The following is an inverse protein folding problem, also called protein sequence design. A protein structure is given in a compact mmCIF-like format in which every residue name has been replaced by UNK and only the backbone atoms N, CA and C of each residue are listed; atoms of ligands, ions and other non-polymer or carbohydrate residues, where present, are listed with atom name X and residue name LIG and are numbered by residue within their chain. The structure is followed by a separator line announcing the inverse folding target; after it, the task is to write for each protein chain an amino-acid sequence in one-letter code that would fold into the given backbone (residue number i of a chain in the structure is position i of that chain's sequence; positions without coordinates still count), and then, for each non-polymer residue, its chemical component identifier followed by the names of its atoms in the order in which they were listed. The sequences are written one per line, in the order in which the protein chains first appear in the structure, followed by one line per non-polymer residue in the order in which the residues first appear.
data_IF_306644313177
#
_entry.id   IF_306644313177
#
_cell.length_a   1.000
_cell.length_b   1.000
_cell.length_c   1.000
_cell.angle_alpha   90.00
_cell.angle_beta   90.00
_cell.angle_gamma   90.00
#
_symmetry.space_group_name_H-M   'P 1'
#
loop_
_entity.id
_entity.type
_entity.pdbx_description
1 polymer ?
#
# COMPACT_ATOMS: atom_id res chain seq x y z
N UNK A 1 -51.73 -43.59 26.28
CA UNK A 1 -51.82 -43.52 24.99
C UNK A 1 -51.02 -42.15 24.79
N UNK A 2 -50.32 -42.47 24.19
CA UNK A 2 -49.40 -40.92 23.47
C UNK A 2 -49.65 -40.02 22.42
N UNK A 3 -49.71 -38.47 22.20
CA UNK A 3 -48.65 -37.78 21.66
C UNK A 3 -48.10 -36.52 21.56
N UNK A 4 -46.69 -36.11 21.22
CA UNK A 4 -46.01 -35.54 21.79
C UNK A 4 -46.11 -34.36 20.00
N UNK A 5 -46.19 -33.45 20.35
CA UNK A 5 -46.45 -32.28 19.16
C UNK A 5 -44.66 -32.15 19.10
N UNK A 6 -44.86 -31.98 17.58
CA UNK A 6 -43.51 -31.75 17.00
C UNK A 6 -42.45 -30.51 17.43
N UNK A 7 -41.26 -30.44 18.18
CA UNK A 7 -40.25 -29.40 18.28
C UNK A 7 -39.60 -29.36 16.73
N UNK A 8 -39.87 -28.22 16.35
CA UNK A 8 -38.98 -27.54 14.93
C UNK A 8 -37.60 -27.31 15.25
N UNK A 9 -36.81 -28.37 14.82
CA UNK A 9 -35.44 -28.24 15.04
C UNK A 9 -34.88 -27.17 14.23
N UNK A 10 -34.14 -26.27 14.97
CA UNK A 10 -33.76 -24.41 13.60
C UNK A 10 -32.58 -25.76 13.94
N UNK A 11 -32.30 -25.82 12.07
CA UNK A 11 -30.71 -26.07 11.32
C UNK A 11 -29.95 -24.81 12.44
N UNK A 12 -28.69 -25.16 12.27
CA UNK A 12 -28.08 -23.62 12.96
C UNK A 12 -26.95 -23.15 11.24
N UNK A 13 -27.33 -21.71 11.69
CA UNK A 13 -26.98 -21.07 10.35
C UNK A 13 -25.52 -20.91 10.02
N UNK A 14 -24.95 -22.09 10.82
CA UNK A 14 -23.31 -21.86 10.58
C UNK A 14 -22.80 -21.74 9.47
N UNK A 15 -23.23 -22.16 8.59
CA UNK A 15 -22.39 -23.03 7.20
C UNK A 15 -22.48 -21.99 6.19
N UNK A 16 -23.77 -21.12 6.11
CA UNK A 16 -24.42 -20.34 5.24
C UNK A 16 -23.36 -19.07 4.61
N UNK A 17 -23.05 -18.37 6.20
CA UNK A 17 -21.72 -17.62 5.94
C UNK A 17 -20.58 -17.80 5.47
N UNK A 18 -20.40 -19.25 5.49
CA UNK A 18 -18.77 -19.96 5.33
C UNK A 18 -18.81 -19.87 3.85
N UNK A 19 -20.02 -20.49 3.34
CA UNK A 19 -20.13 -20.59 2.00
C UNK A 19 -19.64 -19.51 1.09
N UNK A 20 -20.42 -18.42 1.23
CA UNK A 20 -20.46 -17.21 0.88
C UNK A 20 -19.44 -16.38 1.18
N UNK A 21 -18.40 -16.41 2.08
CA UNK A 21 -17.33 -16.14 2.37
C UNK A 21 -15.98 -16.00 1.22
N UNK A 22 -16.10 -17.32 0.85
CA UNK A 22 -15.58 -18.19 -0.06
C UNK A 22 -15.77 -18.14 -1.37
N UNK A 23 -17.59 -18.31 -1.84
CA UNK A 23 -17.29 -17.30 -3.08
C UNK A 23 -17.24 -16.28 -3.23
N UNK A 24 -17.11 -15.51 -2.51
CA UNK A 24 -17.00 -14.09 -2.72
C UNK A 24 -15.05 -13.50 -2.45
N UNK A 25 -14.18 -14.65 -1.82
CA UNK A 25 -12.85 -14.82 -1.82
C UNK A 25 -12.41 -15.54 -2.85
N UNK A 26 -13.42 -16.45 -3.38
CA UNK A 26 -12.54 -16.64 -4.41
C UNK A 26 -13.34 -15.76 -5.94
N UNK A 27 -14.45 -14.94 -5.94
CA UNK A 27 -14.55 -13.99 -6.57
C UNK A 27 -13.38 -13.01 -7.36
N UNK A 28 -13.45 -12.61 -5.45
CA UNK A 28 -12.04 -11.66 -5.86
C UNK A 28 -10.63 -12.09 -6.20
N UNK A 29 -10.27 -13.42 -5.74
CA UNK A 29 -9.26 -13.84 -6.52
C UNK A 29 -9.07 -13.82 -8.20
N UNK A 30 -10.54 -14.56 -8.63
CA UNK A 30 -10.55 -14.91 -10.23
C UNK A 30 -10.62 -13.27 -10.89
N UNK A 31 -10.96 -12.15 -10.00
CA UNK A 31 -11.15 -11.05 -10.50
C UNK A 31 -9.74 -10.12 -10.61
N UNK A 32 -8.18 -10.54 -9.54
CA UNK A 32 -7.44 -9.90 -9.93
C UNK A 32 -6.51 -11.13 -10.31
N UNK A 33 -6.33 -12.29 -10.42
CA UNK A 33 -6.42 -13.13 -11.72
C UNK A 33 -6.41 -12.80 -13.32
N UNK A 34 -7.90 -11.93 -13.89
CA UNK A 34 -8.04 -11.50 -14.55
C UNK A 34 -7.36 -10.08 -14.80
N UNK A 35 -7.24 -9.36 -13.77
CA UNK A 35 -6.58 -7.95 -13.93
C UNK A 35 -5.23 -8.25 -14.22
N UNK A 36 -4.31 -9.11 -13.70
CA UNK A 36 -2.91 -9.89 -13.63
C UNK A 36 -2.51 -9.79 -15.17
N UNK A 37 -3.50 -10.88 -15.62
CA UNK A 37 -3.75 -11.29 -16.90
C UNK A 37 -3.27 -9.99 -18.05
N UNK A 38 -4.41 -9.09 -17.83
CA UNK A 38 -4.70 -7.94 -18.43
C UNK A 38 -3.53 -6.74 -18.44
N UNK A 39 -2.83 -7.00 -17.16
CA UNK A 39 -1.55 -6.39 -17.39
C UNK A 39 -0.18 -7.08 -17.84
N UNK A 40 -0.11 -8.15 -17.54
CA UNK A 40 0.37 -8.81 -18.53
C UNK A 40 0.57 -8.83 -20.25
N UNK A 41 -0.99 -8.39 -20.59
CA UNK A 41 -1.30 -8.77 -21.85
C UNK A 41 -0.78 -7.20 -22.32
N UNK A 42 -1.14 -6.09 -21.45
CA UNK A 42 -0.17 -4.71 -21.44
C UNK A 42 0.79 -4.60 -21.73
N UNK A 43 1.83 -5.30 -21.18
CA UNK A 43 2.98 -5.16 -20.70
C UNK A 43 3.72 -5.48 -22.18
N UNK A 44 3.17 -7.16 -22.71
CA UNK A 44 3.84 -7.63 -23.70
C UNK A 44 3.73 -7.06 -24.99
N UNK A 45 2.25 -6.17 -24.80
CA UNK A 45 1.77 -5.33 -26.42
C UNK A 45 2.78 -4.29 -26.68
N UNK A 46 3.42 -3.56 -25.23
CA UNK A 46 4.58 -2.54 -24.97
C UNK A 46 5.50 -3.26 -25.69
N UNK A 47 6.08 -4.43 -25.48
CA UNK A 47 7.35 -4.95 -25.50
C UNK A 47 7.50 -5.30 -27.26
N UNK A 48 6.01 -5.69 -27.28
CA UNK A 48 6.04 -6.07 -28.81
C UNK A 48 6.10 -4.13 -29.95
N UNK A 49 5.51 -3.21 -29.31
CA UNK A 49 5.75 -2.40 -29.99
C UNK A 49 6.82 -1.49 -30.26
N UNK A 50 7.73 -1.58 -29.04
CA UNK A 50 9.04 -1.04 -28.57
C UNK A 50 10.03 -2.00 -29.80
N UNK A 51 9.92 -3.20 -30.12
CA UNK A 51 10.69 -3.65 -31.03
C UNK A 51 10.67 -3.89 -32.16
N UNK A 52 9.27 -2.87 -32.46
CA UNK A 52 8.67 -2.76 -33.84
C UNK A 52 9.42 -1.19 -34.58
N UNK A 53 9.62 -0.42 -33.30
CA UNK A 53 9.99 0.71 -33.32
C UNK A 53 11.04 0.65 -33.64
N UNK A 54 11.91 0.03 -33.06
CA UNK A 54 13.59 0.09 -32.97
C UNK A 54 13.73 -0.93 -34.45
N UNK A 55 13.10 -1.57 -34.80
CA UNK A 55 13.26 -2.59 -36.33
C UNK A 55 13.12 -1.25 -37.31
N UNK A 56 12.10 -0.22 -37.38
CA UNK A 56 11.50 0.67 -38.41
C UNK A 56 12.96 1.85 -38.62
N UNK A 57 13.53 2.13 -36.73
CA UNK A 57 14.38 2.84 -37.00
C UNK A 57 15.88 2.16 -37.61
N UNK A 58 16.37 1.28 -37.21
CA UNK A 58 17.21 0.33 -37.98
C UNK A 58 17.23 0.14 -39.27
N UNK A 59 15.64 -0.11 -40.25
CA UNK A 59 15.33 0.13 -41.53
C UNK A 59 15.71 1.03 -42.23
N UNK A 60 15.51 2.61 -41.62
CA UNK A 60 15.53 3.74 -42.25
C UNK A 60 17.48 4.24 -42.18
N UNK A 61 17.80 3.78 -41.28
CA UNK A 61 19.19 3.65 -41.22
C UNK A 61 20.21 3.00 -42.01
N UNK A 62 19.78 1.50 -42.39
CA UNK A 62 20.40 0.81 -43.15
C UNK A 62 19.98 1.47 -44.46
N UNK A 63 18.89 2.08 -44.95
CA UNK A 63 18.22 2.75 -46.09
C UNK A 63 19.35 4.18 -46.30
N UNK A 64 19.32 4.68 -45.04
CA UNK A 64 20.34 6.19 -45.49
C UNK A 64 21.71 5.83 -45.63
N UNK A 65 22.15 5.03 -44.94
CA UNK A 65 23.38 4.34 -45.14
C UNK A 65 23.93 3.84 -46.82
N UNK A 66 23.19 3.06 -47.27
CA UNK A 66 22.36 2.60 -48.95
C UNK A 66 22.76 3.61 -49.86
N UNK A 67 21.72 4.84 -48.99
CA UNK A 67 21.65 5.99 -50.01
C UNK A 67 22.74 6.84 -50.30
N UNK A 68 23.78 6.81 -49.19
CA UNK A 68 24.95 7.72 -49.23
C UNK A 68 26.01 6.94 -49.67
N UNK A 69 26.32 5.09 -50.01
CA UNK A 69 27.01 4.90 -50.21
C UNK A 69 26.81 4.51 -52.34
N UNK A 70 25.40 4.74 -52.67
CA UNK A 70 25.04 5.29 -53.88
C UNK A 70 25.75 6.27 -54.53
N UNK A 71 25.49 7.29 -53.63
CA UNK A 71 26.58 8.77 -54.09
C UNK A 71 27.74 8.67 -54.37
N UNK A 72 28.42 7.82 -53.63
CA UNK A 72 29.93 7.76 -53.64
C UNK A 72 30.46 7.31 -54.36
N UNK A 73 29.75 6.25 -55.26
CA UNK A 73 30.37 4.57 -56.28
C UNK A 73 30.53 5.27 -57.85
N UNK A 74 29.47 6.39 -58.06
CA UNK A 74 29.35 7.03 -59.58
C UNK A 74 31.04 7.33 -60.27
N UNK A 75 31.42 6.84 -60.98
CA UNK A 75 32.14 8.01 -61.38
C UNK A 75 31.64 8.64 -62.68
N UNK A 76 32.08 9.73 -62.90
CA UNK A 76 32.12 11.07 -63.52
C UNK A 76 33.15 10.40 -64.90
N UNK A 77 32.78 10.94 -65.60
CA UNK A 77 33.41 10.62 -66.81
C UNK A 77 32.71 10.06 -68.31
N UNK A 78 32.89 11.57 -69.61
CA UNK A 78 32.89 11.65 -70.37
C UNK A 78 31.25 11.39 -70.94
N UNK A 79 31.20 12.55 -72.28
CA UNK A 79 32.00 13.27 -72.81
C UNK A 79 31.21 13.74 -74.34
N UNK A 80 30.71 14.74 -74.85
CA UNK A 80 31.20 15.44 -76.62
C UNK A 80 31.22 16.42 -76.64
N UNK A 81 32.13 17.28 -77.30
CA UNK A 81 32.88 17.55 -78.22
C UNK A 81 31.95 17.34 -79.38
N UNK A 82 32.07 18.70 -79.92
CA UNK A 82 30.93 19.38 -81.14
C UNK A 82 32.01 20.81 -81.35
N UNK A 83 33.11 20.46 -81.99
CA UNK A 83 33.47 21.86 -83.05
C UNK A 83 33.10 21.88 -84.24
N UNK A 84 32.55 23.23 -85.02
CA UNK A 84 32.49 23.88 -86.00
C UNK A 84 31.85 22.80 -87.33
N UNK A 85 31.55 23.43 -88.78
CA UNK A 85 32.48 24.41 -89.35
C UNK A 85 32.02 25.58 -90.01
N UNK A 86 32.82 26.06 -90.53
CA UNK A 86 32.53 27.37 -91.52
C UNK A 86 32.21 27.09 -93.01
N UNK A 87 31.05 27.39 -93.78
CA UNK A 87 30.96 27.31 -95.16
C UNK A 87 29.58 28.26 -95.45
N UNK A 88 29.67 29.52 -95.95
CA UNK A 88 30.54 29.92 -97.37
C UNK A 88 29.71 29.41 -99.04
N UNK A 89 28.60 29.78 -99.24
CA UNK A 89 28.31 30.21 -100.34
C UNK A 89 27.20 31.31 -100.69
N UNK A 90 27.22 32.20 -101.45
CA UNK A 90 27.42 32.56 -102.82
C UNK A 90 26.07 32.16 -103.13
N UNK A 91 24.92 32.95 -103.73
CA UNK A 91 24.29 33.23 -105.03
C UNK A 91 24.08 34.80 -105.17
N UNK A 92 24.82 35.44 -106.22
CA UNK A 92 23.76 36.23 -107.10
C UNK A 92 22.78 36.03 -108.17
N UNK A 93 21.78 36.49 -108.42
CA UNK A 93 20.95 36.85 -109.45
C UNK A 93 20.12 37.57 -109.19
N UNK A 94 20.11 38.57 -110.19
CA UNK A 94 19.42 39.73 -110.42
C UNK A 94 18.07 39.27 -111.32
N UNK A 95 17.20 40.13 -111.33
CA UNK A 95 16.21 40.52 -112.20
C UNK A 95 15.53 42.07 -111.50
N UNK A 96 15.37 42.74 -112.30
CA UNK A 96 15.34 43.21 -113.81
C UNK A 96 13.51 43.83 -113.89
N UNK A 97 13.61 45.17 -113.73
CA UNK A 97 12.34 46.14 -114.05
C UNK A 97 11.30 46.22 -113.63
N UNK A 98 11.34 47.62 -112.64
CA UNK A 98 9.93 48.45 -112.85
C UNK A 98 10.91 49.84 -112.74
N UNK A 99 10.77 50.47 -113.72
CA UNK A 99 11.64 52.10 -113.70
C UNK A 99 9.82 53.25 -112.84
N UNK A 100 10.92 53.22 -112.07
CA UNK A 100 10.00 54.75 -111.60
C UNK A 100 10.62 55.58 -110.54
N UNK A 101 11.02 56.77 -111.27
CA UNK A 101 11.78 57.85 -110.22
C UNK A 101 11.65 57.99 -108.73
N UNK A 102 12.92 57.28 -108.23
CA UNK A 102 12.78 57.55 -106.35
C UNK A 102 14.13 58.90 -106.00
N UNK A 103 13.64 58.88 -105.71
CA UNK A 103 14.82 60.14 -105.24
C UNK A 103 15.87 59.59 -104.42
N UNK A 104 17.33 59.42 -104.33
CA UNK A 104 18.72 58.90 -103.72
C UNK A 104 18.41 59.28 -102.29
N UNK A 105 17.82 60.36 -102.10
CA UNK A 105 17.57 60.65 -100.42
C UNK A 105 16.42 59.34 -99.64
N UNK A 106 15.90 58.78 -100.41
CA UNK A 106 14.54 57.84 -100.14
C UNK A 106 15.02 56.57 -99.85
N UNK A 107 15.76 56.43 -100.86
CA UNK A 107 16.68 54.91 -100.67
C UNK A 107 17.37 54.83 -99.05
N UNK A 108 18.10 55.97 -98.86
CA UNK A 108 19.19 56.26 -97.53
C UNK A 108 17.89 55.94 -96.34
N UNK A 109 17.15 56.72 -96.55
CA UNK A 109 15.94 56.72 -95.85
C UNK A 109 15.68 55.08 -95.33
N UNK A 110 15.20 54.52 -96.06
CA UNK A 110 14.62 53.28 -96.08
C UNK A 110 15.92 52.24 -95.26
N UNK A 111 17.01 52.55 -95.91
CA UNK A 111 18.06 51.25 -95.37
C UNK A 111 18.04 51.96 -93.82
N UNK A 112 18.34 53.04 -93.54
CA UNK A 112 18.43 53.57 -92.24
C UNK A 112 17.01 53.10 -91.27
N UNK A 113 15.68 52.90 -91.80
CA UNK A 113 14.61 52.24 -90.98
C UNK A 113 14.92 50.70 -91.01
N UNK A 114 15.57 50.25 -91.73
CA UNK A 114 15.72 48.98 -91.59
C UNK A 114 17.09 48.25 -90.53
N UNK A 115 17.94 48.87 -90.28
CA UNK A 115 18.98 48.88 -89.40
C UNK A 115 18.25 49.58 -87.89
N UNK A 116 17.24 50.39 -87.88
CA UNK A 116 16.38 51.01 -86.80
C UNK A 116 15.25 49.80 -86.34
N UNK A 117 15.14 49.09 -87.18
CA UNK A 117 14.03 47.87 -87.20
C UNK A 117 15.00 46.87 -86.65
N UNK A 118 16.17 46.47 -87.05
CA UNK A 118 17.08 45.42 -86.48
C UNK A 118 17.56 45.69 -85.16
N UNK A 119 17.91 46.56 -84.82
CA UNK A 119 18.03 47.06 -83.58
C UNK A 119 16.60 46.84 -82.52
N UNK A 120 15.63 47.71 -82.55
CA UNK A 120 14.26 46.53 -82.11
C UNK A 120 14.79 45.33 -81.93
N UNK A 121 14.59 44.80 -83.14
CA UNK A 121 14.25 43.59 -83.13
C UNK A 121 15.19 42.56 -81.88
N UNK A 122 16.37 42.86 -81.69
CA UNK A 122 17.54 42.61 -81.29
C UNK A 122 17.65 43.05 -79.17
N UNK A 123 16.92 44.14 -79.46
CA UNK A 123 16.41 44.51 -78.06
C UNK A 123 15.12 43.80 -77.62
N UNK A 124 13.86 43.44 -78.29
CA UNK A 124 12.82 42.45 -78.11
C UNK A 124 13.38 41.46 -77.57
N UNK A 125 14.25 40.77 -78.80
CA UNK A 125 14.87 39.29 -78.89
C UNK A 125 15.72 39.61 -76.98
N UNK A 126 16.49 40.40 -76.66
CA UNK A 126 17.02 40.29 -75.77
C UNK A 126 16.39 40.36 -74.77
N UNK A 127 15.03 41.23 -74.31
CA UNK A 127 14.42 41.14 -73.23
C UNK A 127 13.60 39.33 -73.25
N UNK A 128 13.26 39.08 -74.40
CA UNK A 128 12.31 37.78 -74.81
C UNK A 128 13.80 36.41 -73.48
N UNK A 129 14.70 36.96 -74.19
CA UNK A 129 15.65 36.12 -73.79
C UNK A 129 15.95 36.30 -72.30
N UNK A 130 15.93 37.43 -71.83
CA UNK A 130 16.31 38.16 -70.73
C UNK A 130 14.81 37.11 -69.41
N UNK A 131 13.95 37.68 -70.07
CA UNK A 131 12.35 37.08 -69.26
C UNK A 131 12.73 35.54 -69.31
N UNK A 132 12.97 34.72 -70.82
CA UNK A 132 12.47 33.18 -70.17
C UNK A 132 14.03 32.63 -69.56
N UNK A 133 14.75 33.29 -69.10
CA UNK A 133 16.23 33.03 -68.26
C UNK A 133 15.28 33.29 -67.09
N UNK A 134 14.55 34.52 -66.05
CA UNK A 134 14.46 34.46 -65.00
C UNK A 134 13.04 33.39 -65.32
N UNK A 135 12.04 33.19 -66.20
CA UNK A 135 11.02 32.44 -65.71
C UNK A 135 11.92 30.68 -65.14
N UNK A 136 12.86 30.51 -65.67
CA UNK A 136 13.81 29.25 -65.73
C UNK A 136 14.43 29.22 -64.38
N UNK A 137 15.00 30.50 -63.74
CA UNK A 137 16.10 30.72 -62.63
C UNK A 137 14.67 30.61 -61.33
N UNK A 138 13.38 31.23 -61.73
CA UNK A 138 12.15 31.25 -61.10
C UNK A 138 11.43 29.78 -60.89
N UNK A 139 11.27 28.97 -61.82
CA UNK A 139 10.82 27.44 -61.84
C UNK A 139 12.25 26.56 -61.35
N UNK A 140 13.32 26.91 -60.93
CA UNK A 140 14.16 26.10 -60.10
C UNK A 140 14.00 26.33 -59.03
N UNK A 141 14.03 27.71 -58.72
CA UNK A 141 13.60 28.45 -57.35
C UNK A 141 12.77 27.31 -56.38
N UNK A 142 11.50 26.95 -57.36
CA UNK A 142 10.64 26.92 -57.17
C UNK A 142 10.33 25.48 -56.30
N UNK A 143 11.10 24.53 -57.58
CA UNK A 143 11.26 23.13 -57.30
C UNK A 143 11.70 22.48 -56.37
N UNK A 144 13.39 23.74 -56.18
CA UNK A 144 13.97 23.23 -54.57
C UNK A 144 13.36 23.74 -53.49
N UNK A 145 12.69 24.86 -53.32
CA UNK A 145 11.74 24.93 -52.39
C UNK A 145 10.57 24.22 -52.15
N UNK A 146 10.08 23.22 -52.98
CA UNK A 146 8.90 22.30 -52.96
C UNK A 146 10.14 20.63 -52.51
N UNK A 147 11.50 20.67 -52.74
CA UNK A 147 12.16 19.76 -52.32
C UNK A 147 12.20 19.68 -51.16
N UNK A 148 12.81 20.75 -50.43
CA UNK A 148 13.16 21.02 -49.16
C UNK A 148 11.62 20.85 -48.26
N UNK A 149 10.36 21.35 -48.53
CA UNK A 149 9.17 21.30 -48.33
C UNK A 149 8.62 19.94 -47.70
N UNK A 150 9.01 18.91 -48.95
CA UNK A 150 8.67 17.24 -49.00
C UNK A 150 9.96 16.71 -47.79
N UNK A 151 10.93 17.45 -47.71
CA UNK A 151 11.70 16.28 -46.89
C UNK A 151 11.18 17.08 -45.64
N UNK A 152 10.97 18.08 -45.54
CA UNK A 152 10.62 18.45 -44.06
C UNK A 152 9.42 17.85 -43.66
N UNK A 153 8.32 17.86 -44.43
CA UNK A 153 6.85 17.32 -44.15
C UNK A 153 7.55 15.30 -43.77
N UNK A 154 8.29 14.81 -44.22
CA UNK A 154 8.70 13.34 -43.97
C UNK A 154 8.99 13.61 -43.01
N UNK A 155 9.96 14.24 -42.50
CA UNK A 155 10.27 15.08 -40.96
C UNK A 155 9.48 14.60 -39.90
N UNK A 156 8.40 16.08 -40.05
CA UNK A 156 7.52 16.22 -39.44
C UNK A 156 6.46 15.14 -39.32
N UNK A 157 6.39 14.29 -40.39
CA UNK A 157 5.21 12.70 -40.25
C UNK A 157 6.33 11.76 -39.07
N UNK A 158 7.11 11.68 -39.31
CA UNK A 158 8.21 10.94 -38.92
C UNK A 158 8.15 11.60 -37.16
N UNK A 159 8.09 12.82 -36.59
CA UNK A 159 8.37 12.74 -35.36
C UNK A 159 6.91 13.18 -34.97
N UNK A 160 5.58 13.22 -35.49
CA UNK A 160 4.21 13.11 -34.89
C UNK A 160 4.37 11.47 -34.91
N UNK A 161 4.61 10.62 -35.71
CA UNK A 161 4.70 8.98 -35.17
C UNK A 161 5.05 8.69 -33.82
N UNK A 162 6.79 9.37 -33.57
CA UNK A 162 7.08 9.09 -32.30
C UNK A 162 6.43 10.09 -31.40
N UNK A 163 5.75 10.86 -31.22
CA UNK A 163 5.19 11.66 -30.28
C UNK A 163 3.60 10.60 -29.66
N UNK A 164 2.95 10.13 -31.09
CA UNK A 164 1.96 9.27 -30.70
C UNK A 164 2.44 8.44 -29.97
N UNK A 165 3.57 7.30 -30.20
CA UNK A 165 4.12 6.04 -29.36
C UNK A 165 4.30 6.61 -27.98
N UNK A 166 4.64 7.85 -28.04
CA UNK A 166 4.88 8.42 -26.49
C UNK A 166 3.60 8.50 -25.71
N UNK A 167 2.69 9.27 -26.61
CA UNK A 167 1.50 9.50 -25.79
C UNK A 167 0.78 8.18 -25.75
N UNK A 168 1.04 7.32 -26.52
CA UNK A 168 0.61 5.74 -25.94
C UNK A 168 1.10 5.23 -24.89
N UNK A 169 1.92 5.06 -24.74
CA UNK A 169 3.14 4.54 -23.67
C UNK A 169 2.63 5.35 -22.34
N UNK A 170 2.83 6.73 -22.27
CA UNK A 170 2.28 7.12 -20.94
C UNK A 170 0.59 7.06 -20.56
N UNK A 171 0.08 7.03 -21.72
CA UNK A 171 -1.54 6.66 -21.13
C UNK A 171 -1.51 5.38 -20.39
N UNK A 172 -0.70 4.57 -20.90
CA UNK A 172 -0.49 3.23 -20.58
C UNK A 172 0.21 3.17 -19.16
N UNK A 173 1.21 4.10 -19.06
CA UNK A 173 1.53 4.03 -17.74
C UNK A 173 0.70 4.63 -16.75
N UNK A 174 -0.45 5.52 -16.90
CA UNK A 174 -1.48 5.96 -15.71
C UNK A 174 -2.50 5.10 -15.58
N UNK A 175 -2.61 4.50 -16.44
CA UNK A 175 -3.66 3.52 -16.18
C UNK A 175 -3.18 2.21 -15.34
N UNK A 176 -1.23 1.82 -15.37
CA UNK A 176 -1.00 1.04 -14.13
C UNK A 176 -0.98 1.97 -12.51
N UNK A 177 -1.36 3.54 -12.84
CA UNK A 177 -0.62 4.51 -11.63
C UNK A 177 -2.19 3.91 -10.85
N UNK A 178 -2.93 4.31 -11.78
CA UNK A 178 -4.33 4.77 -11.83
C UNK A 178 -4.48 3.35 -10.87
N UNK A 179 -4.84 2.02 -11.25
CA UNK A 179 -4.95 0.81 -10.81
C UNK A 179 -4.19 0.75 -9.27
N UNK A 180 -2.50 1.03 -9.43
CA UNK A 180 -1.90 0.62 -8.56
C UNK A 180 -2.43 2.06 -7.15
N UNK A 181 -3.37 2.87 -7.51
CA UNK A 181 -3.89 3.88 -6.60
C UNK A 181 -4.90 2.98 -5.89
N UNK A 182 -6.00 2.72 -6.84
CA UNK A 182 -7.44 1.78 -6.51
C UNK A 182 -6.73 0.59 -5.61
N UNK A 183 -5.62 -0.07 -5.20
CA UNK A 183 -5.02 -1.55 -4.80
C UNK A 183 -4.40 -0.51 -3.17
N UNK A 184 -3.78 0.30 -3.37
CA UNK A 184 -3.82 1.09 -2.01
C UNK A 184 -4.59 1.47 -1.35
N UNK A 185 -6.05 2.20 -1.89
CA UNK A 185 -7.24 2.31 -0.88
C UNK A 185 -7.78 1.45 -0.57
N UNK A 186 -7.63 0.10 -1.46
CA UNK A 186 -8.09 -1.20 -0.69
C UNK A 186 -7.61 -1.95 0.41
N UNK A 187 -6.11 -1.84 0.34
CA UNK A 187 -5.48 -2.46 1.12
C UNK A 187 -5.23 -1.18 2.75
N UNK A 188 -5.37 -0.08 1.98
CA UNK A 188 -5.86 0.91 3.89
C UNK A 188 -7.15 0.75 4.38
N UNK A 189 -8.04 0.40 3.62
CA UNK A 189 -9.27 -0.20 3.73
C UNK A 189 -9.42 -1.28 4.81
N UNK A 190 -8.85 -2.25 4.42
CA UNK A 190 -8.44 -3.70 4.83
C UNK A 190 -7.74 -3.17 6.18
N UNK A 191 -6.65 -2.85 6.03
CA UNK A 191 -5.61 -2.09 7.13
C UNK A 191 -6.61 -1.47 8.03
N UNK A 192 -7.50 -0.65 7.91
CA UNK A 192 -8.31 0.09 8.97
C UNK A 192 -9.69 -1.05 9.56
N UNK A 193 -9.76 -1.92 8.87
CA UNK A 193 -11.10 -3.01 9.00
C UNK A 193 -9.99 -3.84 10.28
N UNK A 194 -8.85 -4.30 10.13
CA UNK A 194 -8.13 -4.70 11.00
C UNK A 194 -7.52 -4.14 12.25
N UNK A 195 -7.17 -3.06 12.07
CA UNK A 195 -7.16 -1.75 13.22
C UNK A 195 -8.48 -1.63 14.10
N UNK A 196 -9.53 -1.57 13.67
CA UNK A 196 -10.61 -1.65 14.48
C UNK A 196 -10.86 -2.75 15.21
N UNK A 197 -10.74 -3.64 14.45
CA UNK A 197 -11.10 -5.17 15.08
C UNK A 197 -9.89 -5.53 16.01
N UNK A 198 -8.74 -5.06 16.45
CA UNK A 198 -7.74 -4.84 17.03
C UNK A 198 -8.31 -3.89 18.28
N UNK A 199 -8.66 -2.97 18.02
CA UNK A 199 -9.21 -1.67 19.32
C UNK A 199 -10.23 -2.44 19.71
N UNK A 200 -10.80 -3.23 19.22
CA UNK A 200 -12.31 -3.80 19.92
C UNK A 200 -11.52 -5.20 21.05
N UNK A 201 -10.87 -5.74 20.42
CA UNK A 201 -9.97 -6.75 21.17
C UNK A 201 -9.30 -6.27 22.32
N UNK A 202 -8.77 -5.18 22.37
CA UNK A 202 -7.69 -4.52 23.13
C UNK A 202 -8.90 -3.85 24.50
N UNK A 203 -9.87 -3.17 24.01
CA UNK A 203 -11.38 -3.11 24.75
C UNK A 203 -11.33 -4.08 25.85
N UNK A 204 -11.86 -5.43 24.77
CA UNK A 204 -12.40 -6.39 25.71
C UNK A 204 -11.26 -7.21 26.63
N UNK A 205 -10.18 -7.57 26.75
CA UNK A 205 -8.81 -7.36 27.14
C UNK A 205 -8.86 -6.31 28.59
N UNK A 206 -8.93 -5.22 28.34
CA UNK A 206 -8.84 -4.47 29.27
C UNK A 206 -10.00 -4.87 30.11
N UNK A 207 -11.12 -4.67 29.90
CA UNK A 207 -12.60 -4.97 30.73
C UNK A 207 -12.00 -6.34 31.48
N UNK A 208 -11.52 -7.82 31.13
CA UNK A 208 -10.72 -8.31 31.91
C UNK A 208 -9.62 -8.16 33.19
N UNK A 209 -8.90 -7.66 32.43
CA UNK A 209 -7.82 -7.20 33.49
C UNK A 209 -8.64 -6.56 34.58
N UNK A 210 -9.59 -5.26 34.36
CA UNK A 210 -10.15 -4.97 35.45
C UNK A 210 -10.88 -6.01 36.20
N UNK A 211 -11.70 -6.83 35.53
CA UNK A 211 -12.70 -7.63 36.49
C UNK A 211 -11.77 -8.39 37.38
N UNK A 212 -10.40 -9.05 37.13
CA UNK A 212 -9.43 -9.70 37.78
C UNK A 212 -8.15 -8.71 38.60
N UNK A 213 -8.31 -7.32 38.77
CA UNK A 213 -8.07 -6.43 39.75
C UNK A 213 -8.23 -6.48 40.51
N UNK A 214 -10.48 -6.06 40.10
CA UNK A 214 -11.49 -6.38 40.91
C UNK A 214 -11.85 -7.35 41.92
N UNK A 215 -11.35 -8.86 41.68
CA UNK A 215 -11.24 -10.13 42.03
C UNK A 215 -10.12 -9.72 43.27
N UNK A 216 -8.27 -9.65 42.64
CA UNK A 216 -7.49 -9.62 43.58
C UNK A 216 -7.69 -8.80 44.57
N UNK A 217 -8.04 -7.34 44.36
CA UNK A 217 -8.42 -6.20 46.03
C UNK A 217 -9.24 -6.82 47.06
N UNK A 218 -10.34 -7.84 46.24
CA UNK A 218 -10.86 -8.46 47.06
C UNK A 218 -10.56 -9.88 48.01
N UNK A 219 -9.82 -10.07 47.37
CA UNK A 219 -8.89 -11.40 48.28
C UNK A 219 -8.27 -10.46 49.02
N UNK A 220 -7.48 -9.55 48.99
CA UNK A 220 -6.50 -9.00 49.74
C UNK A 220 -7.29 -8.20 50.88
N UNK A 221 -8.25 -7.68 50.34
CA UNK A 221 -9.47 -7.53 51.63
C UNK A 221 -10.17 -8.56 53.13
N UNK A 222 -9.95 -9.61 52.27
CA UNK A 222 -10.44 -10.72 52.68
C UNK A 222 -9.15 -11.26 53.77
N UNK A 223 -8.04 -11.13 53.56
CA UNK A 223 -6.54 -11.41 53.81
C UNK A 223 -6.17 -10.85 55.43
N UNK A 224 -6.91 -9.68 54.89
CA UNK A 224 -6.39 -8.55 55.74
C UNK A 224 -7.23 -8.47 57.35
N UNK A 225 -8.67 -9.10 56.69
CA UNK A 225 -10.06 -9.02 57.40
C UNK A 225 -9.66 -10.45 58.41
N UNK A 226 -9.13 -11.45 57.94
CA UNK A 226 -8.66 -13.07 58.36
C UNK A 226 -7.16 -12.49 59.37
N UNK A 227 -6.41 -11.72 59.05
CA UNK A 227 -5.19 -11.66 59.40
C UNK A 227 -5.77 -10.63 60.88
N UNK A 228 -6.93 -9.28 61.08
CA UNK A 228 -7.07 -9.03 62.01
C UNK A 228 -8.14 -9.77 63.17
N UNK A 229 -8.31 -11.41 62.51
CA UNK A 229 -9.63 -11.65 63.12
C UNK A 229 -8.61 -12.77 63.89
N UNK A 230 -7.35 -13.00 63.50
CA UNK A 230 -6.36 -13.64 64.13
C UNK A 230 -5.55 -13.22 65.45
N UNK A 231 -5.31 -11.68 65.10
CA UNK A 231 -4.89 -11.06 65.81
C UNK A 231 -5.74 -11.32 67.12
N UNK A 232 -7.03 -10.63 66.82
CA UNK A 232 -7.87 -10.74 68.20
C UNK A 232 -8.44 -12.31 68.54
N UNK A 233 -7.98 -13.21 68.09
CA UNK A 233 -8.05 -15.24 68.54
C UNK A 233 -7.08 -14.63 69.55
N UNK A 234 -5.37 -14.63 69.41
CA UNK A 234 -4.76 -14.48 69.87
C UNK A 234 -4.77 -13.67 71.35
N UNK A 235 -4.98 -12.51 71.26
CA UNK A 235 -5.51 -11.48 71.90
C UNK A 235 -6.08 -12.05 72.75
N UNK A 236 -7.44 -12.56 73.04
CA UNK A 236 -8.09 -13.46 73.84
C UNK A 236 -7.52 -14.30 74.25
N UNK A 237 -6.98 -15.81 73.60
CA UNK A 237 -6.01 -16.73 73.99
C UNK A 237 -5.05 -16.50 75.12
N UNK A 238 -3.89 -15.31 75.17
CA UNK A 238 -3.85 -14.63 75.94
C UNK A 238 -4.48 -14.67 77.00
N UNK A 239 -5.54 -13.93 77.09
CA UNK A 239 -5.78 -13.25 78.34
C UNK A 239 -7.03 -14.50 79.01
N UNK A 240 -7.27 -15.60 78.06
CA UNK A 240 -7.76 -16.67 79.32
C UNK A 240 -6.64 -17.54 79.77
N UNK A 241 -5.10 -17.41 78.91
CA UNK A 241 -4.14 -18.07 79.36
C UNK A 241 -3.77 -17.54 81.10
N UNK A 242 -4.23 -16.57 81.22
CA UNK A 242 -3.43 -15.69 82.07
C UNK A 242 -4.50 -15.69 83.47
N UNK A 243 -6.06 -15.27 82.88
CA UNK A 243 -6.87 -15.62 83.92
C UNK A 243 -6.95 -17.06 84.40
N UNK A 244 -6.24 -18.41 83.89
CA UNK A 244 -6.50 -19.52 84.11
C UNK A 244 -5.73 -20.01 85.11
N UNK A 245 -4.03 -19.19 84.72
CA UNK A 245 -3.47 -18.80 85.82
C UNK A 245 -3.72 -18.13 87.69
N UNK A 246 -4.59 -17.78 87.28
CA UNK A 246 -4.92 -16.91 88.16
C UNK A 246 -6.07 -17.32 89.00
N UNK A 247 -6.78 -18.29 88.03
CA UNK A 247 -8.17 -19.68 89.23
C UNK A 247 -6.67 -20.38 89.44
N UNK A 248 -5.82 -21.22 89.04
CA UNK A 248 -4.75 -21.83 89.14
C UNK A 248 -4.48 -21.59 90.66
N UNK A 249 -3.97 -20.32 90.62
CA UNK A 249 -2.80 -19.70 91.95
C UNK A 249 -3.95 -19.37 92.89
N UNK A 250 -5.31 -19.34 92.88
CA UNK A 250 -6.61 -19.16 93.80
C UNK A 250 -6.68 -20.57 94.26
N UNK A 251 -6.73 -21.76 93.11
CA UNK A 251 -7.39 -22.93 93.89
C UNK A 251 -6.35 -23.44 94.97
N UNK A 252 -5.03 -23.32 94.18
CA UNK A 252 -3.60 -23.55 95.27
C UNK A 252 -3.76 -23.12 96.66
N UNK A 253 -4.35 -21.78 96.58
CA UNK A 253 -4.15 -21.00 97.70
C UNK A 253 -5.36 -21.53 98.98
N UNK A 254 -6.76 -21.51 98.07
CA UNK A 254 -8.06 -22.29 98.88
C UNK A 254 -7.77 -23.68 99.36
N UNK A 255 -6.65 -24.46 98.61
CA UNK A 255 -6.53 -25.94 99.06
C UNK A 255 -5.91 -25.98 100.18
N UNK A 256 -5.09 -25.09 100.81
CA UNK A 256 -4.24 -24.60 102.22
C UNK A 256 -5.42 -24.24 103.33
N UNK A 257 -6.17 -23.43 103.03
CA UNK A 257 -7.55 -23.34 103.89
C UNK A 257 -8.88 -23.72 103.53
N UNK A 258 -8.72 -25.00 104.00
CA UNK A 258 -10.16 -25.96 103.99
C UNK A 258 -11.43 -24.82 104.80
N UNK A 259 -12.16 -24.38 103.58
CA UNK A 259 -13.65 -24.40 103.79
C UNK A 259 -13.99 -25.39 104.12
N UNK A 260 -14.60 -25.77 105.59
CA UNK A 260 -15.70 -26.91 105.89
C UNK A 260 -16.63 -26.04 105.64
N UNK A 261 -17.90 -26.96 104.32
CA UNK A 261 -19.26 -26.30 104.17
C UNK A 261 -19.83 -27.41 105.49
N UNK A 262 -20.41 -26.76 106.71
CA UNK A 262 -20.97 -27.12 107.71
C UNK A 262 -22.34 -27.19 107.38
N UNK A 263 -23.10 -28.28 106.98
CA UNK A 263 -24.52 -28.44 106.75
C UNK A 263 -25.13 -28.54 108.11
N UNK A 264 -25.40 -27.15 108.55
CA UNK A 264 -26.95 -27.17 110.04
C UNK A 264 -28.02 -27.32 109.27
N UNK A 265 -28.77 -28.54 109.61
CA UNK A 265 -30.02 -27.96 110.43
C UNK A 265 -30.97 -28.68 109.48
N UNK A 266 -31.83 -29.57 109.03
CA UNK A 266 -33.27 -30.61 109.23
C UNK A 266 -34.34 -29.56 109.44
N UNK A 267 -35.72 -29.49 109.00
CA UNK A 267 -36.41 -31.01 109.30
C UNK A 267 -37.27 -30.81 107.75
N UNK A 268 -37.63 -32.04 107.44
CA UNK A 268 -38.69 -32.53 107.41
C UNK A 268 -39.12 -34.10 106.36
N UNK A 269 -39.44 -35.03 106.70
CA UNK A 269 -40.49 -35.66 106.15
C UNK A 269 -39.14 -37.06 105.49
N UNK A 270 -39.38 -38.21 106.00
CA UNK A 270 -39.95 -39.60 106.18
C UNK A 270 -40.17 -40.05 104.49
N UNK A 271 -39.70 -41.42 104.75
CA UNK A 271 -40.11 -42.69 104.03
C UNK A 271 -39.03 -43.24 103.23
N UNK A 272 -38.86 -44.53 103.69
CA UNK A 272 -38.79 -46.16 103.53
C UNK A 272 -37.65 -46.10 101.98
N UNK A 273 -36.67 -46.85 102.11
CA UNK A 273 -36.81 -48.39 102.47
C UNK A 273 -35.37 -49.38 102.06
N UNK A 274 -35.22 -50.49 102.60
CA UNK A 274 -34.34 -51.28 103.27
C UNK A 274 -32.85 -51.39 101.82
N UNK A 275 -31.68 -51.65 102.82
CA UNK A 275 -30.76 -52.53 102.39
C UNK A 275 -30.96 -53.20 101.20
N UNK A 276 -29.70 -52.43 100.10
CA UNK A 276 -29.51 -53.76 99.42
C UNK A 276 -27.90 -53.96 99.43
N UNK A 277 -27.64 -54.27 100.19
CA UNK A 277 -25.86 -54.85 100.01
C UNK A 277 -25.33 -54.78 98.69
N UNK A 278 -24.43 -53.14 98.43
CA UNK A 278 -24.05 -53.05 97.39
C UNK A 278 -22.42 -52.90 97.65
N UNK A 279 -21.39 -53.82 97.09
CA UNK A 279 -19.99 -53.29 97.76
C UNK A 279 -19.98 -51.71 97.25
N UNK A 280 -19.68 -51.06 98.64
CA UNK A 280 -18.95 -49.85 98.32
C UNK A 280 -18.15 -49.73 97.84
N UNK A 281 -17.41 -49.74 97.04
CA UNK A 281 -16.24 -48.99 96.43
C UNK A 281 -15.47 -47.48 96.62
N UNK A 282 -14.96 -47.30 97.02
CA UNK A 282 -14.58 -45.76 97.33
C UNK A 282 -14.15 -45.66 96.07
N UNK A 283 -14.25 -44.67 95.21
CA UNK A 283 -13.62 -44.17 93.76
C UNK A 283 -13.11 -42.65 94.46
N UNK A 284 -12.10 -42.14 93.81
CA UNK A 284 -11.20 -40.23 94.07
C UNK A 284 -12.51 -39.87 93.48
N UNK A 285 -12.63 -38.50 93.77
CA UNK A 285 -13.54 -37.47 93.64
C UNK A 285 -13.61 -37.43 91.76
N UNK A 286 -12.14 -37.54 91.10
CA UNK A 286 -12.04 -37.17 89.54
C UNK A 286 -12.83 -38.34 88.98
N UNK A 287 -12.71 -39.32 89.86
CA UNK A 287 -13.63 -40.52 88.81
C UNK A 287 -14.96 -40.45 88.99
N UNK A 288 -15.77 -40.22 90.40
CA UNK A 288 -16.67 -40.09 90.43
C UNK A 288 -17.42 -39.02 89.56
N UNK A 289 -16.52 -38.14 89.35
CA UNK A 289 -17.01 -36.98 88.33
C UNK A 289 -17.00 -37.74 87.15
N UNK A 290 -16.09 -37.90 86.17
CA UNK A 290 -16.30 -38.71 85.39
C UNK A 290 -17.14 -39.66 85.03
N UNK A 291 -17.54 -40.43 86.29
CA UNK A 291 -18.77 -41.27 86.06
C UNK A 291 -19.99 -40.95 86.10
N UNK A 292 -19.98 -39.19 86.59
CA UNK A 292 -21.59 -38.50 86.33
C UNK A 292 -21.89 -37.77 85.91
N UNK A 293 -20.63 -37.83 84.66
CA UNK A 293 -20.82 -37.69 83.01
C UNK A 293 -20.90 -38.61 82.29
N UNK A 294 -21.01 -39.50 82.43
CA UNK A 294 -21.69 -40.91 81.63
C UNK A 294 -22.94 -41.11 81.75
N UNK A 295 -23.64 -40.25 83.04
CA UNK A 295 -24.51 -40.20 82.87
C UNK A 295 -25.62 -41.69 84.05
N UNK A 296 -26.74 -41.88 83.99
CA UNK A 296 -27.34 -42.39 85.61
C UNK A 296 -27.32 -43.94 84.94
N UNK A 297 -27.32 -44.60 85.83
CA UNK A 297 -27.30 -46.22 85.69
C UNK A 297 -26.23 -46.76 86.72
N UNK A 298 -25.89 -48.43 86.70
CA UNK A 298 -25.21 -49.49 87.69
C UNK A 298 -23.60 -48.94 86.94
N UNK A 299 -23.05 -49.17 87.83
CA UNK A 299 -21.27 -48.60 87.41
C UNK A 299 -21.04 -49.36 85.96
N UNK A 300 -21.17 -50.55 85.68
CA UNK A 300 -21.10 -51.34 84.83
C UNK A 300 -21.60 -50.82 83.68
N UNK A 301 -22.70 -50.18 83.36
CA UNK A 301 -23.13 -49.30 82.26
C UNK A 301 -22.75 -47.91 82.29
N UNK A 302 -22.33 -47.32 83.01
CA UNK A 302 -21.42 -45.96 82.64
C UNK A 302 -19.67 -46.37 82.48
N UNK A 303 -19.47 -47.11 82.50
CA UNK A 303 -18.03 -47.97 82.61
C UNK A 303 -18.32 -47.69 80.72
N UNK A 304 -19.69 -48.72 80.24
CA UNK A 304 -19.44 -49.07 79.22
C UNK A 304 -19.77 -47.96 78.39
N UNK A 305 -20.55 -46.59 78.34
CA UNK A 305 -20.46 -45.72 77.88
C UNK A 305 -19.36 -44.81 77.86
N UNK A 306 -18.23 -45.02 78.67
CA UNK A 306 -16.73 -44.14 78.76
C UNK A 306 -16.18 -44.60 77.67
N UNK A 307 -16.15 -46.38 77.77
CA UNK A 307 -15.20 -47.48 77.04
C UNK A 307 -16.02 -47.03 75.60
N UNK A 308 -17.09 -46.87 74.90
CA UNK A 308 -17.88 -46.31 73.91
C UNK A 308 -17.27 -45.03 73.41
N UNK A 309 -17.48 -43.99 74.29
CA UNK A 309 -17.20 -42.88 73.97
C UNK A 309 -15.49 -42.65 73.63
N UNK A 310 -14.62 -43.65 74.71
CA UNK A 310 -13.53 -43.46 74.37
C UNK A 310 -13.42 -44.32 72.89
N UNK A 311 -13.59 -45.07 72.70
CA UNK A 311 -13.76 -45.66 71.32
C UNK A 311 -13.89 -44.71 70.36
N UNK A 312 -14.89 -44.54 70.07
CA UNK A 312 -15.66 -43.08 69.05
C UNK A 312 -14.35 -42.25 69.11
N UNK A 313 -13.14 -41.53 70.45
CA UNK A 313 -12.67 -40.37 70.13
C UNK A 313 -11.32 -40.85 69.73
N UNK A 314 -11.22 -42.27 70.03
CA UNK A 314 -9.80 -42.40 69.02
C UNK A 314 -9.88 -42.96 67.66
N UNK A 315 -11.35 -43.24 67.50
CA UNK A 315 -11.74 -43.17 65.81
C UNK A 315 -11.36 -42.23 65.41
N UNK A 316 -11.93 -41.05 65.73
CA UNK A 316 -11.33 -39.70 65.59
C UNK A 316 -10.52 -39.44 65.38
N UNK A 317 -9.70 -39.26 66.40
CA UNK A 317 -8.06 -38.93 66.58
C UNK A 317 -7.52 -40.07 65.56
N UNK A 318 -8.05 -41.18 64.80
CA UNK A 318 -7.41 -42.33 63.95
C UNK A 318 -7.49 -40.96 62.45
N UNK A 319 -8.89 -40.77 62.31
CA UNK A 319 -9.14 -40.27 61.07
C UNK A 319 -8.60 -38.72 61.24
N UNK A 320 -8.37 -38.07 62.09
CA UNK A 320 -7.61 -37.01 61.77
C UNK A 320 -6.26 -37.19 61.24
N UNK A 321 -5.52 -37.85 62.30
CA UNK A 321 -4.23 -38.33 62.30
C UNK A 321 -3.71 -38.94 61.02
N UNK A 322 -4.86 -39.42 59.78
CA UNK A 322 -4.98 -39.85 59.17
C UNK A 322 -5.05 -38.65 57.71
N UNK A 323 -5.95 -37.40 58.23
CA UNK A 323 -5.79 -36.89 57.62
C UNK A 323 -4.78 -35.21 57.47
N UNK A 324 -4.54 -35.34 58.89
CA UNK A 324 -3.42 -34.44 58.44
C UNK A 324 -2.09 -35.20 58.01
N UNK A 325 -1.94 -36.82 57.97
CA UNK A 325 -0.84 -37.32 57.42
C UNK A 325 -0.96 -37.48 55.91
N UNK A 326 -1.78 -37.47 55.26
CA UNK A 326 -2.80 -37.14 53.99
C UNK A 326 -2.19 -35.71 53.03
N UNK A 327 -2.56 -35.03 54.20
CA UNK A 327 -2.19 -33.09 54.26
C UNK A 327 -0.84 -33.35 54.01
N UNK A 328 0.18 -33.57 54.91
CA UNK A 328 1.24 -33.63 54.96
C UNK A 328 1.82 -34.32 53.30
N UNK A 329 1.67 -35.16 53.43
CA UNK A 329 1.57 -36.10 52.12
C UNK A 329 1.10 -35.55 50.78
N UNK A 330 0.54 -34.58 50.75
CA UNK A 330 0.46 -33.57 49.51
C UNK A 330 1.48 -32.46 49.85
N UNK A 331 1.71 -32.37 50.49
CA UNK A 331 2.79 -30.95 50.85
C UNK A 331 4.26 -31.72 50.73
N UNK A 332 4.58 -32.94 51.16
CA UNK A 332 5.48 -33.75 50.93
C UNK A 332 5.83 -34.20 49.11
N UNK A 333 4.61 -34.15 48.66
CA UNK A 333 4.57 -34.23 47.03
C UNK A 333 4.93 -33.12 46.21
N UNK A 334 4.38 -32.40 47.26
CA UNK A 334 4.69 -30.71 45.73
C UNK A 334 6.29 -30.26 46.45
N UNK A 335 6.97 -31.12 47.64
CA UNK A 335 8.32 -30.83 47.76
C UNK A 335 9.55 -31.84 47.07
N UNK A 336 8.60 -32.78 46.78
CA UNK A 336 9.77 -34.25 46.47
C UNK A 336 9.46 -34.33 45.06
N UNK A 337 9.07 -33.39 44.43
CA UNK A 337 9.10 -32.99 42.61
C UNK A 337 10.48 -32.77 42.14
N UNK A 338 11.16 -32.93 43.65
CA UNK A 338 13.27 -32.51 43.38
C UNK A 338 13.81 -33.07 44.75
N UNK A 339 13.80 -34.48 44.16
CA UNK A 339 15.19 -35.20 45.10
C UNK A 339 16.54 -35.30 44.13
N UNK A 340 17.18 -33.89 44.58
CA UNK A 340 18.60 -34.09 45.00
C UNK A 340 19.21 -32.50 44.65
N UNK A 341 19.08 -31.94 45.80
CA UNK A 341 19.60 -30.40 46.30
C UNK A 341 20.38 -30.32 47.51
N UNK A 342 20.80 -31.62 47.75
CA UNK A 342 21.56 -31.61 49.53
C UNK A 342 23.37 -31.55 49.08
N UNK A 343 23.68 -31.46 47.84
CA UNK A 343 24.88 -31.55 47.87
C UNK A 343 25.67 -30.18 46.62
N UNK A 344 24.83 -29.41 45.82
CA UNK A 344 24.80 -28.21 45.14
C UNK A 344 24.31 -27.10 45.55
N UNK A 345 24.91 -26.33 46.91
CA UNK A 345 24.60 -24.96 47.23
C UNK A 345 25.42 -23.85 45.47
N UNK A 346 26.29 -24.72 44.54
CA UNK A 346 26.63 -23.66 43.53
C UNK A 346 25.56 -23.69 42.56
N UNK A 347 24.62 -24.69 42.60
CA UNK A 347 24.12 -25.13 41.09
C UNK A 347 22.77 -24.12 40.73
N UNK A 348 21.63 -23.72 42.10
CA UNK A 348 20.96 -23.02 41.57
C UNK A 348 21.14 -21.73 41.40
N UNK A 349 22.08 -21.12 41.89
CA UNK A 349 23.30 -19.58 41.99
C UNK A 349 23.72 -19.92 40.44
N UNK A 350 23.95 -21.18 39.74
CA UNK A 350 24.46 -20.93 38.57
C UNK A 350 23.49 -21.02 37.59
N UNK A 351 22.05 -21.93 37.77
CA UNK A 351 21.16 -21.67 37.14
C UNK A 351 20.28 -20.13 36.61
N UNK A 352 20.31 -19.41 37.81
CA UNK A 352 20.05 -18.09 37.67
C UNK A 352 21.16 -17.26 37.20
N UNK A 353 22.57 -17.47 37.18
CA UNK A 353 23.33 -16.79 36.30
C UNK A 353 23.43 -17.33 34.99
N UNK A 354 22.74 -18.08 34.68
CA UNK A 354 22.60 -18.66 32.96
C UNK A 354 21.50 -17.93 32.10
N UNK A 355 20.47 -18.27 33.15
CA UNK A 355 19.11 -16.97 32.78
C UNK A 355 19.36 -15.66 32.43
N UNK A 356 20.24 -15.29 33.60
CA UNK A 356 20.94 -14.07 33.49
C UNK A 356 21.65 -13.48 32.40
N UNK A 357 22.75 -14.26 32.05
CA UNK A 357 23.44 -13.90 30.50
C UNK A 357 23.08 -14.69 29.54
N UNK A 358 21.52 -15.36 29.43
CA UNK A 358 20.54 -15.50 28.34
C UNK A 358 19.71 -14.22 28.25
N UNK A 359 19.32 -13.56 29.34
CA UNK A 359 18.25 -12.51 29.10
C UNK A 359 19.53 -11.26 28.80
N UNK A 360 20.65 -11.16 28.83
CA UNK A 360 21.68 -10.16 28.37
C UNK A 360 22.09 -10.37 27.10
N UNK A 361 22.16 -11.92 26.48
CA UNK A 361 22.36 -11.88 25.23
C UNK A 361 21.50 -11.27 24.20
N UNK A 362 20.14 -12.18 25.08
CA UNK A 362 18.86 -11.37 24.35
C UNK A 362 18.80 -9.95 23.88
N UNK A 363 18.87 -9.13 25.45
CA UNK A 363 19.18 -7.66 25.02
C UNK A 363 20.35 -7.00 24.53
N UNK A 364 21.14 -7.91 24.43
CA UNK A 364 22.54 -7.64 23.15
C UNK A 364 22.01 -7.40 21.88
N UNK A 365 21.33 -9.12 21.49
CA UNK A 365 20.81 -9.44 20.14
C UNK A 365 20.23 -8.16 19.48
N UNK A 366 18.93 -7.83 20.65
CA UNK A 366 17.70 -6.95 20.54
C UNK A 366 18.28 -5.51 20.15
N UNK A 367 19.47 -5.36 21.21
CA UNK A 367 20.40 -3.89 21.37
C UNK A 367 20.84 -3.41 19.58
N UNK A 368 21.39 -4.58 18.99
CA UNK A 368 21.70 -5.04 17.65
C UNK A 368 21.01 -4.87 16.53
N UNK A 369 19.61 -5.30 16.86
CA UNK A 369 18.47 -5.08 15.66
C UNK A 369 18.45 -3.93 15.93
N UNK A 370 18.07 -3.55 17.17
CA UNK A 370 17.23 -1.59 17.26
C UNK A 370 18.43 -0.86 16.47
N UNK A 371 19.67 -1.37 16.62
CA UNK A 371 20.68 0.05 16.26
C UNK A 371 20.72 -0.02 14.43
N UNK A 372 20.24 -1.59 14.37
CA UNK A 372 20.05 -1.75 12.79
C UNK A 372 19.31 -1.11 12.22
N UNK A 373 18.20 -1.47 12.74
CA UNK A 373 16.70 -0.64 12.31
C UNK A 373 17.06 0.78 12.30
N UNK A 374 17.49 2.00 13.29
CA UNK A 374 18.31 2.81 13.22
C UNK A 374 18.97 3.16 12.10
N UNK A 375 19.95 2.53 11.65
CA UNK A 375 20.45 2.75 10.63
C UNK A 375 19.95 2.78 9.55
N UNK A 376 18.71 1.79 9.05
CA UNK A 376 18.06 1.76 8.28
C UNK A 376 16.82 2.87 7.79
N UNK A 377 16.43 3.12 8.87
CA UNK A 377 15.80 4.01 8.84
C UNK A 377 16.28 5.63 8.26
N UNK A 378 17.53 6.07 8.86
CA UNK A 378 18.33 6.69 8.40
C UNK A 378 18.29 7.09 7.01
N UNK A 379 18.68 6.02 6.24
CA UNK A 379 19.05 5.72 4.71
C UNK A 379 17.50 6.06 4.34
N UNK A 380 16.31 5.40 4.52
CA UNK A 380 15.31 5.21 4.42
C UNK A 380 14.73 7.28 4.26
N UNK A 381 14.96 7.91 5.14
CA UNK A 381 14.97 9.04 5.21
C UNK A 381 15.68 10.01 4.07
N UNK A 382 16.75 9.58 3.90
CA UNK A 382 17.70 9.86 3.21
C UNK A 382 17.16 10.07 1.52
N UNK A 383 16.69 8.83 1.23
CA UNK A 383 15.96 8.10 -0.10
C UNK A 383 14.55 9.02 -0.07
N UNK A 384 13.73 9.02 0.97
CA UNK A 384 12.57 9.94 0.95
C UNK A 384 12.88 11.64 0.67
N UNK A 385 13.98 12.06 1.19
CA UNK A 385 14.54 13.60 1.13
C UNK A 385 14.56 14.01 -0.58
N UNK A 386 15.62 12.62 -1.61
CA UNK A 386 15.90 12.40 -2.66
C UNK A 386 14.97 12.40 -3.49
N UNK A 387 13.79 11.60 -3.27
CA UNK A 387 12.61 11.39 -4.46
C UNK A 387 11.90 12.89 -4.02
N UNK A 388 11.71 13.42 -2.74
CA UNK A 388 10.43 14.41 -2.75
C UNK A 388 11.04 15.36 -3.61
N UNK A 389 12.68 15.82 -3.65
CA UNK A 389 12.99 16.88 -4.19
C UNK A 389 13.00 16.05 -6.12
N UNK A 390 12.67 15.16 -6.36
CA UNK A 390 12.31 14.87 -8.05
C UNK A 390 11.19 15.36 -8.10
N UNK A 391 10.35 15.12 -6.95
CA UNK A 391 8.83 15.29 -7.35
C UNK A 391 8.33 16.48 -7.74
N UNK A 392 9.08 17.68 -6.68
CA UNK A 392 9.27 19.07 -6.79
C UNK A 392 9.69 19.50 -8.12
N UNK A 393 10.76 19.19 -8.61
CA UNK A 393 11.34 19.30 -9.94
C UNK A 393 10.22 19.14 -10.88
N UNK A 394 9.90 17.67 -11.21
CA UNK A 394 9.20 16.98 -11.80
C UNK A 394 7.57 17.96 -11.96
N UNK A 395 7.04 18.51 -10.91
CA UNK A 395 5.75 18.78 -10.43
C UNK A 395 5.98 20.60 -11.39
N UNK A 396 7.22 20.98 -10.81
CA UNK A 396 7.19 22.81 -11.79
C UNK A 396 7.93 22.50 -13.17
N UNK A 397 8.21 21.39 -13.73
CA UNK A 397 8.42 21.17 -14.80
C UNK A 397 7.19 20.88 -15.85
N UNK A 398 6.20 20.38 -15.32
CA UNK A 398 5.13 20.10 -15.59
C UNK A 398 4.04 21.29 -15.72
N UNK A 399 4.38 22.19 -14.75
CA UNK A 399 3.24 23.64 -14.92
C UNK A 399 4.01 24.03 -15.55
N UNK A 400 5.48 24.19 -15.84
CA UNK A 400 5.95 25.27 -17.17
C UNK A 400 5.80 24.82 -18.78
N UNK A 401 5.31 23.50 -18.95
CA UNK A 401 4.98 22.86 -19.52
C UNK A 401 3.69 23.13 -20.15
N UNK A 402 2.99 23.03 -19.43
CA UNK A 402 1.42 23.41 -19.27
C UNK A 402 1.46 25.03 -19.78
N UNK A 403 2.04 25.76 -19.11
CA UNK A 403 1.73 27.25 -19.64
C UNK A 403 2.67 27.39 -21.20
N UNK A 404 3.65 26.71 -21.62
CA UNK A 404 4.12 26.53 -22.79
C UNK A 404 2.93 25.92 -23.69
N UNK A 405 2.36 24.80 -23.31
CA UNK A 405 1.34 24.69 -24.40
C UNK A 405 -0.38 25.52 -24.05
N UNK A 406 -0.43 26.06 -23.20
CA UNK A 406 -1.55 26.64 -23.55
C UNK A 406 -1.11 28.55 -24.46
N UNK A 407 0.18 28.78 -24.30
CA UNK A 407 0.74 29.94 -25.17
C UNK A 407 0.47 29.61 -27.02
N UNK A 408 1.25 28.30 -26.82
CA UNK A 408 0.95 27.36 -28.67
C UNK A 408 0.27 27.03 -29.18
N UNK A 409 -1.20 26.74 -28.01
CA UNK A 409 -2.49 26.65 -28.56
C UNK A 409 -2.89 28.02 -28.65
N UNK A 410 -2.76 29.49 -28.26
CA UNK A 410 -3.26 30.76 -28.59
C UNK A 410 -2.66 31.35 -30.08
N UNK A 411 -1.13 30.73 -30.10
CA UNK A 411 -0.74 31.10 -30.95
C UNK A 411 -1.27 30.55 -32.29
N UNK A 412 -1.26 29.29 -32.27
CA UNK A 412 -1.84 28.07 -33.10
C UNK A 412 -3.33 28.90 -33.90
N UNK A 413 -3.89 29.27 -32.76
CA UNK A 413 -5.49 30.41 -32.98
C UNK A 413 -5.08 31.27 -33.80
N UNK A 414 -4.26 31.98 -33.80
CA UNK A 414 -4.08 33.81 -33.92
C UNK A 414 -3.76 32.97 -35.38
N UNK A 415 -2.43 32.29 -35.71
CA UNK A 415 -2.02 31.93 -37.41
C UNK A 415 -3.03 31.14 -37.93
N UNK A 416 -3.90 30.48 -37.76
CA UNK A 416 -5.11 29.81 -38.28
C UNK A 416 -6.37 31.06 -38.69
N UNK A 417 -6.24 32.30 -37.43
CA UNK A 417 -7.18 32.85 -38.39
C UNK A 417 -6.63 34.23 -39.65
N UNK A 418 -4.97 34.19 -39.42
CA UNK A 418 -4.42 35.05 -40.12
C UNK A 418 -4.42 34.35 -41.65
N UNK A 419 -4.19 32.92 -41.50
CA UNK A 419 -4.39 32.19 -42.61
C UNK A 419 -5.59 32.33 -43.20
N UNK A 420 -6.46 32.24 -42.73
CA UNK A 420 -7.94 32.43 -43.18
C UNK A 420 -8.16 33.53 -43.72
N UNK A 421 -7.80 35.26 -43.18
CA UNK A 421 -7.86 35.70 -44.06
C UNK A 421 -7.11 36.38 -45.21
N UNK A 422 -5.58 35.63 -44.93
CA UNK A 422 -4.77 35.16 -46.23
C UNK A 422 -5.54 35.01 -47.11
N UNK A 423 -6.16 33.53 -47.27
CA UNK A 423 -6.77 32.92 -48.31
C UNK A 423 -8.65 33.77 -48.73
N UNK A 424 -8.84 34.53 -47.51
CA UNK A 424 -10.08 35.14 -48.74
C UNK A 424 -9.40 36.81 -49.49
N UNK A 425 -8.28 36.96 -48.94
CA UNK A 425 -7.83 38.15 -49.45
C UNK A 425 -7.19 37.21 -51.21
N UNK A 426 -6.56 36.07 -51.27
CA UNK A 426 -6.33 35.62 -52.14
C UNK A 426 -7.92 34.83 -53.12
N UNK A 427 -8.79 34.06 -53.33
CA UNK A 427 -9.69 34.79 -53.55
C UNK A 427 -10.44 35.95 -54.38
N UNK A 428 -10.38 37.06 -53.47
CA UNK A 428 -10.54 38.18 -53.60
C UNK A 428 -10.03 38.85 -55.16
N UNK A 429 -8.93 38.76 -54.62
CA UNK A 429 -7.54 39.13 -55.88
C UNK A 429 -7.68 37.97 -57.51
N UNK A 430 -8.05 36.97 -56.83
CA UNK A 430 -8.45 35.76 -58.09
C UNK A 430 -9.25 36.26 -58.79
N UNK A 431 -10.72 36.69 -58.15
CA UNK A 431 -12.04 37.03 -58.87
C UNK A 431 -11.09 38.35 -59.74
N UNK A 432 -10.82 39.24 -59.05
CA UNK A 432 -10.34 40.44 -59.53
C UNK A 432 -9.28 40.36 -61.29
N UNK A 433 -8.64 39.08 -61.00
CA UNK A 433 -7.67 38.89 -61.56
C UNK A 433 -8.13 38.26 -63.15
N UNK A 434 -9.63 37.64 -62.78
CA UNK A 434 -10.25 36.86 -63.70
C UNK A 434 -11.34 37.81 -64.34
N UNK A 435 -11.91 38.74 -63.61
CA UNK A 435 -12.47 40.34 -64.67
C UNK A 435 -11.20 40.90 -65.24
N UNK A 436 -10.07 40.90 -65.39
CA UNK A 436 -9.08 41.66 -65.97
C UNK A 436 -8.85 40.78 -67.33
N UNK A 437 -8.76 39.80 -66.77
CA UNK A 437 -8.27 38.81 -67.48
C UNK A 437 -9.41 38.82 -69.29
N UNK A 438 -10.72 38.44 -68.30
CA UNK A 438 -11.77 38.41 -69.66
C UNK A 438 -11.59 40.06 -70.21
N UNK A 439 -11.77 41.04 -69.87
CA UNK A 439 -11.64 42.35 -70.00
C UNK A 439 -10.36 42.12 -70.94
N UNK A 440 -9.14 41.93 -71.11
CA UNK A 440 -8.03 42.12 -71.82
C UNK A 440 -8.58 40.90 -73.05
N UNK A 441 -9.10 39.92 -72.63
CA UNK A 441 -9.58 38.86 -74.03
C UNK A 441 -10.43 39.98 -75.00
N UNK A 442 -11.52 40.67 -74.38
CA UNK A 442 -12.19 41.59 -75.24
C UNK A 442 -11.67 42.43 -76.03
N UNK A 443 -10.86 42.95 -75.33
CA UNK A 443 -9.63 43.70 -76.06
C UNK A 443 -9.08 43.37 -77.02
N UNK A 444 -8.81 42.31 -76.92
CA UNK A 444 -7.57 41.15 -78.05
C UNK A 444 -8.82 40.90 -78.95
N UNK A 445 -9.91 40.17 -78.60
CA UNK A 445 -10.68 40.32 -79.91
C UNK A 445 -11.01 41.20 -80.76
N UNK A 446 -11.00 41.99 -79.92
CA UNK A 446 -11.81 43.68 -80.80
C UNK A 446 -10.74 44.13 -81.98
N UNK A 447 -9.25 44.06 -81.48
CA UNK A 447 -8.23 44.64 -82.09
C UNK A 447 -8.08 43.30 -83.19
N UNK A 448 -7.73 41.80 -83.19
CA UNK A 448 -8.10 41.32 -84.13
C UNK A 448 -9.32 41.36 -85.46
N UNK A 449 -10.53 41.82 -84.87
CA UNK A 449 -11.34 41.98 -85.86
C UNK A 449 -11.39 43.11 -86.54
N UNK A 450 -10.67 44.49 -85.87
CA UNK A 450 -10.18 45.34 -86.17
C UNK A 450 -9.26 45.30 -87.47
N UNK A 451 -8.17 44.42 -86.92
CA UNK A 451 -6.96 44.52 -88.21
C UNK A 451 -7.57 43.26 -89.62
N UNK A 452 -8.64 42.53 -89.22
CA UNK A 452 -9.34 41.97 -89.95
C UNK A 452 -10.07 42.42 -91.04
N UNK A 453 -10.26 43.71 -91.02
CA UNK A 453 -11.40 44.82 -91.90
C UNK A 453 -10.61 45.65 -92.30
N UNK A 454 -9.28 45.38 -92.46
CA UNK A 454 -8.05 46.05 -93.28
C UNK A 454 -7.63 45.90 -94.27
#
# INVERSE_FOLDING_TARGET
MGTPGSGRKRTPVKDRFSAEDEALSSIAREAEARLAAKRAARAEARDIRMRELERQQKELEEKSEKSHSEIFSRPSSRNSVSAAPQSGNSSRRGSGDASSFVDPDASLSELRDIYDLKDQIHDVEGRYMQGLKELKDSLAEVEEKYKKAMVSNAQLDNEKNNLIYQVDTLKDVIEEKEEQIAEFYRENEEKSKELERQKHNCSVLQHKLDELKEGLRQRDELIEANQRMQENIDSITKEVFDLQETINWKDKKTGKHGLVIIPDGTPNGDLNHESVVGTITVVSQEAAQVLESAGEGPLDIRLRKLAGEKEELLSQVRKLKMQLEEERQKYSKSDSMNPDTIDLENGSDLQLIEMQRDANRQISEYKFKLSKAEQDITTLEQNIGRLEGQVARYKSAAENAEKVEDELKAEKRKLQRELRTALDKIEEMEMTNSHLMKRLEKMKANRTALLSQQ
#
